data_IF_588234399174
#
_entry.id   IF_588234399174
#
_cell.length_a   1.000
_cell.length_b   1.000
_cell.length_c   1.000
_cell.angle_alpha   90.00
_cell.angle_beta   90.00
_cell.angle_gamma   90.00
#
_symmetry.space_group_name_H-M   'P 1'
#
loop_
_entity.id
_entity.type
_entity.pdbx_description
1 polymer ?
#
# COMPACT_ATOMS: atom_id res chain seq x y z
N UNK A 1 38.59 41.26 -3.01
CA UNK A 1 38.77 39.91 -3.27
C UNK A 1 37.36 39.26 -2.46
N UNK A 2 36.62 38.42 -2.61
CA UNK A 2 35.57 37.98 -2.30
C UNK A 2 36.11 36.22 -2.29
N UNK A 3 35.98 35.71 -0.89
CA UNK A 3 35.85 34.07 -0.79
C UNK A 3 34.65 33.70 -0.95
N UNK A 4 34.21 32.88 -1.87
CA UNK A 4 33.80 31.59 -1.69
C UNK A 4 33.98 30.50 -0.85
N UNK A 5 33.08 30.13 -0.55
CA UNK A 5 33.46 28.82 0.37
C UNK A 5 32.76 27.93 -0.63
N UNK A 6 33.14 26.72 -1.21
CA UNK A 6 33.07 25.86 -1.89
C UNK A 6 33.21 24.61 -0.51
N UNK A 7 31.56 24.38 -0.73
CA UNK A 7 31.15 22.78 0.61
C UNK A 7 31.32 21.75 -0.44
N UNK A 8 32.59 21.11 -0.49
CA UNK A 8 32.57 19.75 -1.46
C UNK A 8 31.86 18.73 -0.87
N UNK A 9 30.22 17.94 -0.88
CA UNK A 9 29.70 17.25 -0.59
C UNK A 9 30.23 15.94 -0.98
N UNK A 10 31.26 15.55 -0.28
CA UNK A 10 31.45 13.74 -0.24
C UNK A 10 30.65 12.82 -0.32
N UNK A 11 29.97 12.64 -1.23
CA UNK A 11 29.21 11.17 -1.60
C UNK A 11 29.95 9.79 -1.30
N UNK A 12 30.41 9.22 -0.23
CA UNK A 12 30.34 7.95 -0.18
C UNK A 12 29.40 7.33 -0.85
N UNK A 13 29.81 6.40 -2.09
CA UNK A 13 29.08 5.48 -2.53
C UNK A 13 30.18 4.06 -2.08
N UNK A 14 29.67 3.22 -1.01
CA UNK A 14 30.45 1.91 -0.64
C UNK A 14 29.36 0.79 -1.77
N UNK A 15 30.33 0.57 -2.69
CA UNK A 15 30.39 -0.48 -3.42
C UNK A 15 30.78 -1.96 -2.86
N UNK A 16 29.68 -2.61 -2.43
CA UNK A 16 29.98 -4.14 -1.92
C UNK A 16 29.95 -5.07 -3.03
N UNK A 17 31.42 -5.24 -3.77
CA UNK A 17 31.21 -6.37 -4.34
C UNK A 17 30.49 -7.93 -4.17
N UNK A 18 29.15 -7.95 -4.70
CA UNK A 18 28.67 -9.62 -3.98
C UNK A 18 27.32 -9.66 -4.40
N UNK A 19 27.05 -9.43 -5.42
CA UNK A 19 25.40 -10.09 -5.78
C UNK A 19 24.27 -9.26 -4.96
N UNK A 20 24.44 -8.21 -4.19
CA UNK A 20 23.97 -7.61 -2.91
C UNK A 20 23.14 -6.26 -3.60
N UNK A 21 21.56 -6.56 -3.27
CA UNK A 21 20.72 -5.15 -3.40
C UNK A 21 21.62 -3.59 -3.09
N UNK A 22 21.45 -2.83 -4.02
CA UNK A 22 21.59 -1.50 -3.60
C UNK A 22 21.42 -0.90 -2.94
N UNK A 23 22.42 -0.77 -2.09
CA UNK A 23 21.76 0.35 -0.94
C UNK A 23 22.35 1.70 -1.56
N UNK A 24 21.86 2.53 -1.02
CA UNK A 24 22.24 3.88 -1.25
C UNK A 24 21.93 5.01 -0.59
N UNK A 25 22.97 5.42 0.64
CA UNK A 25 22.32 6.26 1.62
C UNK A 25 21.83 7.36 0.61
N UNK A 26 20.99 8.21 0.99
CA UNK A 26 20.29 9.62 0.19
C UNK A 26 20.03 10.61 1.35
N UNK A 27 19.96 12.19 0.91
CA UNK A 27 19.33 13.11 1.78
C UNK A 27 18.01 12.58 1.35
N UNK A 28 17.08 12.95 2.66
CA UNK A 28 15.71 12.94 2.84
C UNK A 28 14.93 14.17 1.40
N UNK A 29 14.09 13.38 0.38
CA UNK A 29 13.83 14.21 -0.51
C UNK A 29 12.88 15.54 -0.05
N UNK A 30 13.01 16.92 -0.37
CA UNK A 30 13.12 17.76 0.51
C UNK A 30 11.16 18.02 0.23
N UNK A 31 10.55 17.81 -0.67
CA UNK A 31 8.92 17.56 -0.37
C UNK A 31 8.77 16.51 0.81
N UNK A 32 8.97 15.84 1.30
CA UNK A 32 8.74 14.70 2.58
C UNK A 32 9.03 15.38 3.44
N UNK A 33 9.81 16.43 3.60
CA UNK A 33 10.09 17.51 5.23
C UNK A 33 8.78 17.73 5.98
N UNK A 34 8.78 17.61 7.12
CA UNK A 34 7.38 17.18 7.77
C UNK A 34 6.63 16.19 7.83
N UNK A 35 6.42 15.34 7.45
CA UNK A 35 5.83 13.82 6.71
C UNK A 35 6.38 13.62 8.26
N UNK A 36 5.10 12.98 8.65
CA UNK A 36 4.95 11.67 9.74
C UNK A 36 4.93 10.53 9.06
N UNK A 37 6.71 9.81 9.58
CA UNK A 37 6.72 8.09 9.44
C UNK A 37 7.16 7.07 9.94
N UNK A 38 6.94 6.25 9.79
CA UNK A 38 7.78 5.13 10.35
C UNK A 38 8.97 4.67 10.87
N UNK A 39 9.60 4.51 11.73
CA UNK A 39 10.94 4.03 11.85
C UNK A 39 10.85 2.88 11.32
N UNK A 40 12.00 2.75 10.03
CA UNK A 40 11.77 1.13 9.61
C UNK A 40 12.96 0.15 11.06
N UNK A 41 13.21 0.56 12.10
CA UNK A 41 14.06 -0.25 13.06
C UNK A 41 12.98 -0.83 14.46
N UNK A 42 12.12 0.59 14.79
CA UNK A 42 11.30 0.50 15.90
C UNK A 42 10.27 0.66 15.57
N UNK A 43 9.39 0.97 14.54
CA UNK A 43 7.92 0.72 14.01
C UNK A 43 7.36 2.49 14.67
N UNK A 44 8.33 3.20 15.31
CA UNK A 44 7.56 4.57 15.97
C UNK A 44 7.20 5.36 14.79
N UNK A 45 6.16 6.40 15.06
CA UNK A 45 6.19 7.59 14.07
C UNK A 45 7.42 8.49 14.54
N UNK A 46 7.63 9.41 13.69
CA UNK A 46 8.68 10.31 13.73
C UNK A 46 8.52 11.43 12.40
N UNK A 47 8.55 12.64 12.54
CA UNK A 47 8.77 13.56 11.40
C UNK A 47 10.01 13.64 11.19
N UNK A 48 9.81 13.85 9.46
CA UNK A 48 11.43 13.72 8.67
C UNK A 48 11.50 14.83 8.66
N UNK A 49 12.93 15.46 8.95
CA UNK A 49 13.41 16.61 8.55
C UNK A 49 14.95 16.67 8.33
N UNK A 50 15.80 17.45 7.82
CA UNK A 50 17.00 17.31 6.82
C UNK A 50 18.34 16.95 7.90
N UNK A 51 18.29 16.25 9.21
CA UNK A 51 18.96 15.26 9.26
C UNK A 51 18.21 14.24 9.56
N UNK A 52 17.24 13.88 9.14
CA UNK A 52 16.68 12.23 8.79
C UNK A 52 17.77 11.29 8.18
N UNK A 53 18.47 9.97 8.91
CA UNK A 53 18.46 9.21 7.96
C UNK A 53 17.75 8.47 6.87
N UNK A 54 17.90 8.72 5.98
CA UNK A 54 17.47 7.55 4.67
C UNK A 54 17.91 6.69 3.81
N UNK A 55 17.74 5.69 3.72
CA UNK A 55 18.27 4.39 2.81
C UNK A 55 17.60 4.03 1.77
N UNK A 56 17.76 4.22 0.59
CA UNK A 56 16.94 3.54 -0.54
C UNK A 56 17.59 1.62 -0.59
N UNK A 57 16.37 1.00 -0.56
CA UNK A 57 16.80 -0.52 -0.39
C UNK A 57 15.96 -0.98 -1.46
N UNK A 58 15.88 -1.68 -2.28
CA UNK A 58 15.23 -2.29 -3.01
C UNK A 58 13.58 -1.15 -3.40
N UNK A 59 14.30 -0.46 -4.15
CA UNK A 59 13.56 0.62 -4.78
C UNK A 59 12.56 1.32 -3.72
N UNK A 60 12.65 0.85 -2.43
CA UNK A 60 11.91 1.67 -1.19
C UNK A 60 13.25 2.49 -0.45
N UNK A 61 12.33 3.97 0.08
CA UNK A 61 12.91 4.75 1.37
C UNK A 61 12.29 3.93 2.66
N UNK A 62 13.73 4.16 3.13
CA UNK A 62 13.62 4.03 4.96
C UNK A 62 13.92 4.80 5.60
N UNK A 63 13.19 4.95 6.37
CA UNK A 63 13.51 6.18 7.50
C UNK A 63 14.58 5.58 8.91
N UNK A 64 14.89 6.53 9.62
CA UNK A 64 15.73 6.08 10.96
C UNK A 64 15.32 7.29 11.55
N UNK A 65 15.22 6.90 12.93
CA UNK A 65 15.33 7.98 13.79
C UNK A 65 16.60 8.56 14.38
N UNK A 66 17.78 7.93 14.15
CA UNK A 66 19.15 8.19 14.01
C UNK A 66 20.45 7.24 13.66
N UNK A 67 21.30 7.66 13.25
CA UNK A 67 22.36 6.62 12.98
C UNK A 67 22.69 5.21 13.19
N UNK A 68 22.49 4.91 14.67
CA UNK A 68 22.33 3.51 15.30
C UNK A 68 21.39 2.74 14.75
N UNK A 69 19.99 3.23 14.16
CA UNK A 69 18.92 2.68 14.05
C UNK A 69 19.21 2.19 12.32
N UNK A 70 20.03 3.02 11.45
CA UNK A 70 20.48 3.12 10.49
C UNK A 70 21.24 1.72 10.30
N UNK A 71 22.10 1.64 11.06
CA UNK A 71 23.54 0.58 11.50
C UNK A 71 23.13 -0.60 11.82
N UNK A 72 22.04 -0.22 12.92
CA UNK A 72 21.46 -1.97 12.89
C UNK A 72 19.99 -2.50 11.84
N UNK A 73 19.65 -1.74 10.79
CA UNK A 73 18.71 -2.32 9.56
C UNK A 73 20.37 -3.06 8.80
N UNK A 74 21.30 -2.16 8.34
CA UNK A 74 22.01 -2.64 7.76
C UNK A 74 23.04 -3.25 8.07
N UNK A 75 22.44 -4.17 9.61
CA UNK A 75 23.40 -5.53 9.98
C UNK A 75 22.39 -6.80 9.62
N UNK A 76 20.63 -6.54 9.23
CA UNK A 76 19.82 -7.64 9.06
C UNK A 76 18.86 -6.75 8.28
N UNK A 77 18.58 -6.80 7.35
CA UNK A 77 17.72 -5.62 6.70
C UNK A 77 16.73 -6.90 6.87
N UNK A 78 16.69 -8.16 6.09
CA UNK A 78 15.48 -8.88 6.14
C UNK A 78 14.70 -8.73 7.67
N UNK A 79 15.03 -8.82 8.65
CA UNK A 79 14.71 -9.04 9.98
C UNK A 79 13.52 -7.89 10.05
N UNK A 80 13.84 -6.70 9.72
CA UNK A 80 13.05 -5.38 10.06
C UNK A 80 12.40 -5.01 8.62
N UNK A 81 12.58 -5.62 7.56
CA UNK A 81 11.47 -5.52 6.63
C UNK A 81 10.31 -6.47 6.59
N UNK A 82 10.06 -7.17 7.10
CA UNK A 82 9.57 -8.49 7.54
C UNK A 82 8.27 -7.84 8.72
N UNK A 83 9.19 -7.21 9.54
CA UNK A 83 8.61 -6.97 10.71
C UNK A 83 7.62 -5.50 10.58
N UNK A 84 7.70 -4.43 9.56
CA UNK A 84 7.84 -2.98 9.92
C UNK A 84 7.74 -3.01 8.23
N UNK A 85 6.38 -3.75 7.38
CA UNK A 85 6.93 -3.46 6.06
C UNK A 85 6.21 -2.43 5.46
N UNK A 86 5.32 -1.26 6.00
CA UNK A 86 4.84 -0.05 6.05
C UNK A 86 5.27 1.37 5.84
N UNK A 87 6.49 0.91 5.58
CA UNK A 87 7.47 3.14 5.19
C UNK A 87 6.67 3.39 4.03
N UNK A 88 5.86 2.81 3.49
CA UNK A 88 5.16 3.57 2.36
C UNK A 88 4.17 5.27 2.71
N UNK A 89 5.39 6.18 2.10
CA UNK A 89 4.71 7.50 2.38
C UNK A 89 3.52 7.62 1.54
N UNK A 90 2.45 8.61 2.23
CA UNK A 90 0.88 9.06 1.57
C UNK A 90 1.84 9.87 -0.04
N UNK A 91 0.71 9.06 -0.43
CA UNK A 91 0.98 9.13 -2.05
C UNK A 91 -0.08 10.04 -2.69
N UNK A 92 -0.31 11.26 -2.88
CA UNK A 92 -1.25 12.04 -3.75
C UNK A 92 -1.87 11.40 -5.31
N UNK A 93 -2.73 11.47 -5.24
CA UNK A 93 -3.20 10.46 -6.68
C UNK A 93 -4.68 11.10 -6.91
N UNK A 94 -4.63 11.33 -8.31
CA UNK A 94 -6.38 11.35 -8.45
C UNK A 94 -7.29 10.24 -8.29
N UNK A 95 -8.49 10.62 -7.84
CA UNK A 95 -9.37 9.34 -7.95
C UNK A 95 -9.96 8.76 -9.17
N UNK A 96 -9.84 7.15 -9.27
CA UNK A 96 -9.92 6.58 -9.54
C UNK A 96 -11.44 6.96 -10.83
N UNK A 97 -11.77 6.38 -11.89
CA UNK A 97 -12.59 6.67 -12.62
C UNK A 97 -14.04 6.12 -12.30
N UNK A 98 -13.25 5.05 -12.22
CA UNK A 98 -14.58 3.56 -11.40
C UNK A 98 -14.86 4.52 -9.89
N UNK A 99 -14.63 5.57 -9.63
CA UNK A 99 -14.86 5.96 -7.83
C UNK A 99 -15.80 6.89 -7.89
N UNK A 100 -15.94 7.28 -9.14
CA UNK A 100 -16.99 8.54 -9.52
C UNK A 100 -18.26 8.43 -9.56
N UNK A 101 -19.34 9.34 -8.43
CA UNK A 101 -20.59 8.95 -7.91
C UNK A 101 -20.33 8.16 -6.50
N UNK A 102 -19.18 7.29 -5.96
CA UNK A 102 -19.19 7.10 -5.00
C UNK A 102 -19.60 8.10 -3.93
N UNK A 103 -20.65 7.34 -3.05
CA UNK A 103 -21.09 7.63 -1.38
C UNK A 103 -19.78 6.91 -0.97
N UNK A 104 -19.51 8.00 0.09
CA UNK A 104 -18.54 7.47 1.01
C UNK A 104 -18.32 8.75 2.06
N UNK A 105 -17.39 8.84 3.11
CA UNK A 105 -17.27 10.12 3.83
C UNK A 105 -15.80 10.34 3.80
N UNK A 106 -15.47 11.72 4.48
CA UNK A 106 -14.26 12.10 4.43
C UNK A 106 -13.03 11.14 5.06
N UNK A 107 -12.19 10.89 5.23
CA UNK A 107 -11.15 9.94 5.73
C UNK A 107 -10.31 11.70 7.21
N UNK A 108 -10.63 12.40 7.40
CA UNK A 108 -10.38 13.66 7.90
C UNK A 108 -11.60 13.53 9.41
N UNK A 109 -12.85 13.58 9.17
CA UNK A 109 -13.60 13.80 9.85
C UNK A 109 -14.74 13.61 9.48
N UNK A 110 -14.96 12.45 8.90
CA UNK A 110 -16.30 11.45 8.70
C UNK A 110 -17.56 12.15 7.60
N UNK A 111 -17.66 13.19 7.22
CA UNK A 111 -18.30 13.88 7.06
C UNK A 111 -18.87 13.53 5.21
N UNK A 112 -19.93 13.26 5.02
CA UNK A 112 -20.45 12.24 3.61
C UNK A 112 -19.75 13.30 2.55
N UNK A 113 -19.44 12.60 1.73
CA UNK A 113 -19.09 13.11 -0.18
C UNK A 113 -18.97 12.38 -0.85
N UNK A 114 -19.18 12.94 -1.95
CA UNK A 114 -19.30 12.22 -3.48
C UNK A 114 -18.21 12.51 -4.37
N UNK A 115 -17.43 11.29 -4.66
CA UNK A 115 -16.45 11.05 -5.06
C UNK A 115 -16.86 11.86 -6.55
N UNK A 116 -15.93 12.69 -6.99
CA UNK A 116 -15.63 13.16 -8.05
C UNK A 116 -14.55 13.10 -8.88
N UNK A 117 -14.12 13.89 -10.00
CA UNK A 117 -12.63 13.83 -10.59
C UNK A 117 -11.57 14.92 -9.93
N UNK A 118 -12.31 15.71 -8.86
CA UNK A 118 -11.88 16.65 -8.13
C UNK A 118 -11.79 16.39 -6.68
N UNK A 119 -12.08 15.41 -6.37
CA UNK A 119 -11.77 15.05 -4.95
C UNK A 119 -10.66 14.70 -4.67
N UNK A 120 -10.42 15.68 -3.45
CA UNK A 120 -8.62 14.89 -3.04
C UNK A 120 -8.67 13.60 -2.48
N UNK A 121 -7.82 12.76 -3.12
CA UNK A 121 -7.29 11.48 -2.93
C UNK A 121 -5.90 11.23 -3.07
N UNK A 122 -6.06 9.89 -2.03
CA UNK A 122 -4.29 9.58 -1.16
C UNK A 122 -4.53 8.39 -1.83
N UNK A 123 -3.23 7.63 -1.59
CA UNK A 123 -2.95 6.08 -1.25
C UNK A 123 -1.75 6.07 0.25
N UNK A 124 -2.56 5.42 0.58
CA UNK A 124 -1.63 5.07 1.95
C UNK A 124 -1.96 3.77 2.72
N UNK A 125 -0.38 2.59 2.53
CA UNK A 125 -0.02 1.39 3.38
C UNK A 125 -1.64 0.57 2.68
N UNK A 126 -1.55 0.99 1.02
CA UNK A 126 -2.57 0.15 -0.18
C UNK A 126 -4.22 0.25 0.26
N UNK A 127 -4.10 1.47 0.76
CA UNK A 127 -5.06 2.15 0.99
C UNK A 127 -5.76 3.37 0.43
N UNK A 128 -7.01 3.28 -0.11
CA UNK A 128 -7.55 4.79 -0.92
C UNK A 128 -8.31 5.76 -0.18
N UNK A 129 -7.95 7.02 0.73
CA UNK A 129 -8.52 7.95 1.38
C UNK A 129 -9.29 8.71 0.67
N UNK A 130 -10.05 9.37 1.13
CA UNK A 130 -10.88 10.43 0.35
C UNK A 130 -10.68 11.43 1.37
N UNK A 131 -10.92 12.85 0.92
CA UNK A 131 -11.47 14.42 1.24
C UNK A 131 -11.90 14.54 0.80
N UNK A 132 -12.59 16.12 1.59
CA UNK A 132 -13.65 16.60 1.39
C UNK A 132 -12.90 17.75 0.64
N UNK A 133 -11.83 18.41 1.43
CA UNK A 133 -10.92 19.37 0.89
C UNK A 133 -9.34 19.18 1.21
N UNK A 134 -8.37 19.76 0.36
CA UNK A 134 -7.08 19.52 0.06
C UNK A 134 -6.36 19.91 1.53
N UNK A 135 -7.13 21.00 2.36
CA UNK A 135 -6.33 20.75 3.54
C UNK A 135 -6.73 19.82 4.54
N UNK A 136 -7.75 18.94 4.42
CA UNK A 136 -7.83 17.58 5.01
C UNK A 136 -7.30 16.81 4.58
N UNK A 137 -6.83 17.01 3.66
CA UNK A 137 -5.70 15.29 3.10
C UNK A 137 -3.95 15.86 3.91
N UNK A 138 -3.85 17.46 3.79
CA UNK A 138 -2.92 18.06 3.92
C UNK A 138 -2.80 17.56 5.52
N UNK A 139 -3.38 17.64 5.86
CA UNK A 139 -3.23 17.36 7.51
C UNK A 139 -3.35 16.07 7.71
N UNK A 140 -4.33 15.00 7.43
CA UNK A 140 -3.97 13.69 7.36
C UNK A 140 -2.20 12.96 6.87
N UNK A 141 -1.87 13.87 5.58
CA UNK A 141 -0.86 13.40 5.63
C UNK A 141 0.62 13.70 6.56
N UNK A 142 0.44 14.93 7.14
CA UNK A 142 0.94 15.04 8.27
C UNK A 142 1.44 14.28 9.19
N UNK A 143 0.19 13.87 10.16
CA UNK A 143 -0.06 12.43 10.67
C UNK A 143 -1.31 11.39 10.52
N UNK A 144 -1.06 10.29 9.53
CA UNK A 144 -1.81 9.45 9.01
C UNK A 144 -2.44 8.38 10.27
N UNK A 145 -1.76 8.20 10.99
CA UNK A 145 -1.80 7.24 12.08
C UNK A 145 -2.78 7.83 12.90
N UNK A 146 -2.93 8.88 13.43
CA UNK A 146 -4.30 9.70 14.35
C UNK A 146 -5.42 9.86 13.56
N UNK A 147 -5.27 9.78 12.14
CA UNK A 147 -6.70 9.80 11.54
C UNK A 147 -7.23 8.29 11.12
N UNK A 148 -6.08 7.39 10.76
CA UNK A 148 -6.17 5.88 10.79
C UNK A 148 -7.04 5.23 11.90
N UNK A 149 -6.66 5.53 12.64
CA UNK A 149 -7.42 4.67 14.17
C UNK A 149 -8.72 5.51 14.49
N UNK A 150 -9.24 6.61 13.66
CA UNK A 150 -10.27 7.62 14.25
C UNK A 150 -11.20 6.97 12.83
N UNK A 151 -10.95 7.44 12.02
CA UNK A 151 -11.56 6.99 10.61
C UNK A 151 -11.23 6.04 9.28
N UNK A 152 -11.25 4.64 9.91
CA UNK A 152 -10.60 3.57 8.91
C UNK A 152 -10.85 3.83 7.61
N UNK A 153 -9.89 3.94 6.65
CA UNK A 153 -10.40 3.87 5.04
C UNK A 153 -10.99 3.68 4.49
N UNK A 154 -11.75 3.77 3.77
CA UNK A 154 -13.22 3.76 3.25
C UNK A 154 -13.08 2.09 2.51
N UNK A 155 -14.09 1.37 3.29
CA UNK A 155 -14.27 -0.48 2.49
C UNK A 155 -15.24 -0.23 1.64
N UNK A 156 -14.40 -0.02 0.62
CA UNK A 156 -15.18 0.04 -0.45
C UNK A 156 -14.71 -0.91 -1.86
N UNK A 157 -15.31 -1.85 -2.15
CA UNK A 157 -15.05 -3.44 -3.07
C UNK A 157 -14.81 -2.51 -4.50
N UNK A 158 -13.56 -2.45 -5.54
CA UNK A 158 -13.15 -1.92 -6.47
C UNK A 158 -13.07 -2.68 -7.42
N UNK A 159 -13.62 -2.50 -8.46
CA UNK A 159 -13.92 -3.42 -9.57
C UNK A 159 -12.09 -2.84 -10.54
N UNK A 160 -11.86 -4.57 -10.67
CA UNK A 160 -10.30 -4.45 -11.10
C UNK A 160 -9.95 -5.44 -12.17
N UNK A 161 -9.30 -5.34 -13.01
CA UNK A 161 -8.62 -6.41 -14.24
C UNK A 161 -8.18 -7.44 -13.41
N UNK A 162 -7.97 -8.68 -13.41
CA UNK A 162 -7.13 -9.96 -13.03
C UNK A 162 -5.91 -9.54 -13.52
N UNK A 163 -5.03 -9.40 -12.60
CA UNK A 163 -3.29 -9.42 -12.69
C UNK A 163 -3.03 -10.78 -14.38
N UNK A 164 -1.86 -9.95 -14.93
CA UNK A 164 -1.89 -11.58 -15.89
C UNK A 164 -1.27 -12.15 -15.16
N UNK A 165 -0.49 -12.34 -14.25
CA UNK A 165 0.50 -13.08 -13.33
C UNK A 165 -0.91 -14.41 -12.77
N UNK A 166 -2.20 -14.26 -12.23
CA UNK A 166 -3.01 -14.65 -11.81
C UNK A 166 -3.75 -15.86 -13.48
N UNK A 167 -3.77 -15.37 -14.18
CA UNK A 167 -4.12 -16.29 -15.26
C UNK A 167 -3.89 -17.56 -15.33
N UNK A 168 -4.97 -18.58 -15.49
CA UNK A 168 -4.79 -20.16 -15.63
C UNK A 168 -4.89 -20.52 -13.57
N UNK A 169 -4.71 -19.69 -12.76
CA UNK A 169 -4.91 -19.84 -11.29
C UNK A 169 -5.98 -20.56 -11.42
N UNK A 170 -6.26 -21.39 -10.32
CA UNK A 170 -7.77 -22.39 -9.53
C UNK A 170 -7.61 -21.30 -8.37
N UNK A 171 -8.82 -20.88 -8.57
CA UNK A 171 -9.30 -19.58 -7.04
C UNK A 171 -10.58 -20.05 -6.74
N UNK A 172 -11.35 -19.71 -5.59
CA UNK A 172 -12.64 -19.78 -5.37
C UNK A 172 -13.47 -18.64 -5.22
N UNK A 173 -14.78 -18.70 -6.02
CA UNK A 173 -15.28 -17.52 -6.10
C UNK A 173 -16.11 -17.08 -4.89
N UNK A 174 -15.36 -15.72 -4.57
CA UNK A 174 -15.56 -15.24 -2.96
C UNK A 174 -17.26 -15.12 -2.10
N UNK A 175 -18.56 -14.99 -3.43
CA UNK A 175 -19.01 -15.60 -3.34
C UNK A 175 -20.19 -16.44 -2.99
N UNK A 176 -19.44 -17.56 -3.98
CA UNK A 176 -20.31 -18.33 -4.06
C UNK A 176 -19.66 -20.14 -3.49
N UNK A 177 -18.39 -20.08 -2.98
CA UNK A 177 -17.89 -20.97 -2.94
C UNK A 177 -17.43 -21.82 -3.96
N UNK A 178 -17.61 -21.81 -5.39
CA UNK A 178 -17.21 -22.42 -6.41
C UNK A 178 -15.93 -22.35 -7.04
N UNK A 179 -14.98 -23.19 -7.10
CA UNK A 179 -13.74 -23.42 -7.70
C UNK A 179 -13.96 -22.54 -9.26
N UNK A 180 -13.30 -21.44 -9.50
CA UNK A 180 -12.85 -21.26 -10.63
C UNK A 180 -11.51 -20.80 -11.36
N UNK A 181 -11.28 -20.53 -12.85
CA UNK A 181 -9.74 -20.27 -13.03
C UNK A 181 -10.28 -19.17 -13.61
N UNK A 182 -8.85 -17.96 -13.20
CA UNK A 182 -8.73 -17.11 -13.49
C UNK A 182 -7.80 -16.66 -14.74
N UNK A 183 -8.84 -15.81 -15.60
CA UNK A 183 -9.01 -15.19 -16.96
C UNK A 183 -8.91 -13.93 -17.15
N UNK A 184 -8.35 -13.56 -18.24
CA UNK A 184 -8.53 -12.16 -18.42
C UNK A 184 -9.94 -11.21 -18.25
N UNK A 185 -11.27 -12.09 -18.68
CA UNK A 185 -12.44 -11.40 -18.31
C UNK A 185 -12.93 -11.91 -17.12
N UNK A 186 -12.19 -12.84 -16.03
CA UNK A 186 -12.62 -13.06 -14.78
C UNK A 186 -13.02 -11.91 -14.30
N UNK A 187 -14.54 -11.60 -13.66
CA UNK A 187 -14.26 -10.28 -12.63
C UNK A 187 -13.95 -10.54 -11.41
N UNK A 188 -13.02 -9.44 -10.91
CA UNK A 188 -11.94 -9.03 -10.02
C UNK A 188 -12.66 -7.85 -9.38
N UNK A 189 -12.31 -7.92 -7.50
CA UNK A 189 -12.38 -6.80 -6.80
C UNK A 189 -10.86 -7.08 -5.75
N UNK A 190 -10.91 -5.25 -5.63
CA UNK A 190 -9.85 -5.32 -4.45
C UNK A 190 -11.17 -4.73 -3.75
N UNK A 191 -10.17 -5.47 -2.19
CA UNK A 191 -11.45 -4.95 -0.87
C UNK A 191 -10.46 -5.41 0.16
N UNK A 192 -9.95 -4.32 0.68
CA UNK A 192 -9.29 -3.56 1.82
C UNK A 192 -7.57 -4.46 1.56
N UNK A 193 -7.69 -4.16 0.52
CA UNK A 193 -5.98 -4.69 0.04
C UNK A 193 -6.20 -6.18 -0.55
N UNK A 194 -6.89 -6.70 -0.54
CA UNK A 194 -6.67 -8.19 -1.01
C UNK A 194 -7.84 -8.46 -2.46
N UNK A 195 -7.28 -9.22 -3.01
CA UNK A 195 -7.94 -9.17 -4.35
C UNK A 195 -8.82 -10.50 -4.33
N UNK A 196 -10.42 -10.51 -4.52
CA UNK A 196 -11.31 -11.13 -4.87
C UNK A 196 -11.70 -12.06 -5.95
N UNK A 197 -11.95 -12.85 -6.70
CA UNK A 197 -12.29 -13.23 -8.13
C UNK A 197 -13.47 -13.88 -7.66
N UNK A 198 -14.37 -13.88 -9.54
CA UNK A 198 -15.85 -14.17 -9.07
C UNK A 198 -16.15 -14.74 -10.38
N UNK A 199 -17.26 -15.22 -10.29
CA UNK A 199 -17.73 -16.93 -11.55
C UNK A 199 -18.08 -16.09 -12.23
N UNK A 200 -18.95 -14.56 -11.76
CA UNK A 200 -19.59 -14.21 -12.68
C UNK A 200 -19.61 -12.42 -12.47
N UNK A 201 -20.70 -11.82 -13.10
CA UNK A 201 -20.90 -10.32 -12.69
C UNK A 201 -21.85 -10.23 -11.61
N UNK A 202 -22.94 -10.81 -11.41
CA UNK A 202 -23.71 -10.65 -10.55
C UNK A 202 -23.35 -11.36 -9.01
N UNK A 203 -22.52 -12.52 -8.94
CA UNK A 203 -21.49 -12.81 -7.84
C UNK A 203 -20.80 -11.55 -7.30
N UNK A 204 -20.25 -10.99 -8.24
CA UNK A 204 -19.30 -9.50 -7.83
C UNK A 204 -20.51 -8.53 -7.22
N UNK A 205 -20.97 -8.51 -7.85
CA UNK A 205 -22.13 -6.95 -7.84
C UNK A 205 -22.50 -7.52 -6.28
N UNK A 206 -23.08 -8.76 -5.82
CA UNK A 206 -23.53 -9.37 -4.59
C UNK A 206 -22.25 -8.91 -3.24
N UNK A 207 -21.34 -9.57 -4.13
CA UNK A 207 -20.02 -9.10 -3.02
C UNK A 207 -19.77 -7.23 -2.66
N UNK A 208 -20.20 -6.32 -3.67
CA UNK A 208 -19.74 -5.32 -3.40
C UNK A 208 -21.23 -4.75 -2.48
N UNK A 209 -22.21 -5.21 -2.35
CA UNK A 209 -23.15 -4.85 -1.61
C UNK A 209 -23.27 -5.20 -0.18
N UNK A 210 -22.54 -6.18 -0.06
CA UNK A 210 -21.86 -6.51 1.97
C UNK A 210 -20.54 -7.39 1.19
N UNK A 211 -19.45 -6.99 1.64
CA UNK A 211 -18.51 -7.60 1.40
C UNK A 211 -18.09 -8.26 2.90
N UNK A 212 -18.55 -8.27 3.91
CA UNK A 212 -18.44 -8.95 5.20
C UNK A 212 -19.59 -9.85 5.28
N UNK A 213 -20.21 -9.84 4.56
CA UNK A 213 -21.29 -11.43 5.06
C UNK A 213 -20.50 -12.39 4.16
N UNK A 214 -19.40 -12.40 3.56
CA UNK A 214 -18.35 -13.47 2.34
C UNK A 214 -17.09 -13.23 3.26
N UNK A 215 -16.24 -12.40 3.48
CA UNK A 215 -15.18 -12.44 3.76
C UNK A 215 -14.81 -13.21 5.07
N UNK A 216 -16.08 -13.82 5.69
CA UNK A 216 -15.98 -14.93 7.06
C UNK A 216 -15.93 -15.94 6.66
N UNK A 217 -16.60 -16.00 5.47
CA UNK A 217 -17.64 -17.03 5.08
C UNK A 217 -16.30 -18.56 5.03
N UNK A 218 -16.31 -19.54 5.67
CA UNK A 218 -15.65 -20.83 5.08
C UNK A 218 -16.01 -21.34 4.35
N UNK A 219 -15.92 -21.96 3.42
CA UNK A 219 -15.86 -22.69 1.89
C UNK A 219 -15.43 -23.81 2.38
N UNK A 220 -16.31 -24.58 2.78
CA UNK A 220 -15.66 -26.83 3.30
C UNK A 220 -15.19 -26.65 1.50
N UNK A 221 -14.33 -27.11 1.60
CA UNK A 221 -13.15 -27.63 -0.04
C UNK A 221 -13.49 -29.02 -0.05
N UNK A 222 -14.89 -29.53 0.20
CA UNK A 222 -14.88 -30.85 0.43
C UNK A 222 -15.29 -32.17 -0.79
N UNK A 223 -14.67 -31.62 -1.85
CA UNK A 223 -14.72 -31.45 -3.09
C UNK A 223 -14.02 -31.31 -4.08
N UNK A 224 -12.87 -31.56 -3.89
CA UNK A 224 -11.67 -32.02 -4.87
C UNK A 224 -11.69 -33.30 -5.88
N UNK A 225 -11.66 -33.43 -6.92
CA UNK A 225 -11.60 -34.72 -7.89
C UNK A 225 -9.99 -34.96 -7.63
N UNK A 226 -10.07 -36.19 -7.03
CA UNK A 226 -8.66 -36.90 -7.32
C UNK A 226 -8.10 -37.18 -8.44
N UNK A 227 -7.08 -36.01 -8.35
CA UNK A 227 -5.91 -36.30 -10.15
C UNK A 227 -6.14 -37.94 -10.45
N UNK A 228 -6.56 -38.27 -11.06
CA UNK A 228 -6.20 -39.25 -12.07
C UNK A 228 -4.78 -39.13 -12.46
N UNK A 229 -3.93 -40.42 -11.93
CA UNK A 229 -2.57 -40.40 -12.55
C UNK A 229 -2.79 -41.14 -13.88
N UNK A 230 -1.86 -40.42 -14.50
CA UNK A 230 -1.68 -40.86 -16.04
C UNK A 230 -0.02 -41.52 -16.05
N UNK A 231 -0.51 -43.18 -15.97
CA UNK A 231 0.52 -44.11 -16.00
C UNK A 231 0.73 -43.89 -17.74
N UNK A 232 2.46 -44.12 -17.20
CA UNK A 232 3.58 -44.49 -18.87
C UNK A 232 2.97 -44.59 -19.83
#
# INVERSE_FOLDING_TARGET
>A
MKNFLYLSGTIFILVFIGGCASTELIPPPQDNYGLSVESAVTGEPMIIDSSTPVLKFNDRLYYFQNQSELDMFNKNPDYYITRHPFNELPKIISPLISDYGLRTSCSYNSDPIVVTQFTPTLSYMSRIYYFAHTESRDSFIQDPQMYIAKFPANKVARTISPLKSAYGSKTICATTGIPILVGPHTPALEYMGQVFYFSDIPSMEAFKKDPLAYINKEFNSESQPQAATLSK
#
